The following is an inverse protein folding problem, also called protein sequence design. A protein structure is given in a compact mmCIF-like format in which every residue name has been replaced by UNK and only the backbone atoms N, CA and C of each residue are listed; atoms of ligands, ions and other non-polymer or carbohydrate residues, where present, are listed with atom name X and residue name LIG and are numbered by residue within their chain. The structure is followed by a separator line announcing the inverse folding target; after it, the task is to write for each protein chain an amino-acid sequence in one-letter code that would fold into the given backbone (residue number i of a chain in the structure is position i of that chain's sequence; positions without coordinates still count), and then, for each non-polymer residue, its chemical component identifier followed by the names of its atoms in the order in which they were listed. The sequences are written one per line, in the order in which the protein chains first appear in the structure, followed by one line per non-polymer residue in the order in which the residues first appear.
data_IF_451388583240
#
_entry.id   IF_451388583240
#
_cell.length_a   1.000
_cell.length_b   1.000
_cell.length_c   1.000
_cell.angle_alpha   90.00
_cell.angle_beta   90.00
_cell.angle_gamma   90.00
#
_symmetry.space_group_name_H-M   'P 1'
#
loop_
_entity.id
_entity.type
_entity.pdbx_description
1 polymer ?
#
# COMPACT_ATOMS: atom_id res chain seq x y z
N UNK A 1 -13.47 -19.41 -88.27
CA UNK A 1 -11.99 -19.18 -87.36
C UNK A 1 -12.42 -19.01 -85.99
N UNK A 2 -12.09 -19.86 -85.05
CA UNK A 2 -12.13 -20.61 -83.56
C UNK A 2 -11.03 -19.45 -82.82
N UNK A 3 -11.70 -18.83 -82.09
CA UNK A 3 -11.14 -17.62 -80.76
C UNK A 3 -10.88 -18.47 -79.94
N UNK A 4 -9.63 -18.68 -79.52
CA UNK A 4 -9.25 -19.14 -78.78
C UNK A 4 -9.52 -18.47 -77.14
N UNK A 5 -9.91 -18.79 -76.37
CA UNK A 5 -10.11 -17.72 -75.28
C UNK A 5 -8.58 -17.84 -74.53
N UNK A 6 -8.70 -16.51 -73.69
CA UNK A 6 -7.17 -16.26 -73.16
C UNK A 6 -7.17 -16.90 -71.91
N UNK A 7 -5.74 -17.64 -70.86
CA UNK A 7 -6.10 -18.15 -69.96
C UNK A 7 -6.22 -17.83 -68.56
N UNK A 8 -7.26 -17.31 -68.55
CA UNK A 8 -7.65 -16.48 -67.09
C UNK A 8 -6.77 -16.91 -65.83
N UNK A 9 -5.95 -17.99 -65.61
CA UNK A 9 -5.28 -18.77 -64.77
C UNK A 9 -3.40 -17.96 -64.41
N UNK A 10 -3.10 -17.36 -65.96
CA UNK A 10 -1.90 -17.13 -65.81
C UNK A 10 -1.40 -15.55 -65.06
N UNK A 11 -2.62 -14.50 -65.03
CA UNK A 11 -2.57 -13.30 -63.99
C UNK A 11 -2.76 -14.01 -62.73
N UNK A 12 -3.57 -14.77 -62.18
CA UNK A 12 -3.79 -15.07 -60.78
C UNK A 12 -2.18 -15.35 -60.23
N UNK A 13 -1.57 -16.44 -60.97
CA UNK A 13 -0.42 -16.97 -60.54
C UNK A 13 0.53 -16.05 -60.34
N UNK A 14 0.57 -15.12 -61.43
CA UNK A 14 1.90 -13.76 -61.57
C UNK A 14 1.35 -13.60 -60.27
N UNK A 15 0.09 -12.89 -59.85
CA UNK A 15 0.01 -12.17 -58.89
C UNK A 15 0.58 -12.85 -57.27
N UNK A 16 0.09 -14.20 -57.37
CA UNK A 16 0.55 -15.02 -56.36
C UNK A 16 2.13 -15.05 -55.97
N UNK A 17 2.80 -14.93 -56.86
CA UNK A 17 4.24 -15.27 -57.10
C UNK A 17 4.69 -14.01 -56.84
N UNK A 18 4.12 -12.64 -57.04
CA UNK A 18 5.27 -11.22 -56.71
C UNK A 18 4.31 -11.36 -55.38
N UNK A 19 3.45 -11.68 -55.16
CA UNK A 19 2.86 -11.37 -53.28
C UNK A 19 4.04 -12.30 -52.50
N UNK A 20 4.26 -13.64 -52.92
CA UNK A 20 5.26 -14.55 -52.51
C UNK A 20 6.69 -14.09 -52.47
N UNK A 21 7.00 -13.76 -53.70
CA UNK A 21 8.55 -12.54 -54.16
C UNK A 21 8.28 -11.36 -52.97
N UNK A 22 7.48 -10.67 -53.14
CA UNK A 22 7.74 -8.96 -52.05
C UNK A 22 7.45 -9.89 -50.49
N UNK A 23 6.84 -10.95 -49.72
CA UNK A 23 6.49 -11.42 -48.44
C UNK A 23 8.31 -12.27 -48.51
N UNK A 24 8.72 -13.08 -49.05
CA UNK A 24 10.28 -13.43 -48.84
C UNK A 24 11.31 -12.36 -48.79
N UNK A 25 11.16 -11.28 -49.75
CA UNK A 25 11.91 -10.51 -49.83
C UNK A 25 11.68 -9.67 -47.95
N UNK A 26 10.44 -8.75 -47.97
CA UNK A 26 10.02 -8.42 -46.03
C UNK A 26 10.90 -8.99 -45.50
N UNK A 27 10.86 -10.77 -45.24
CA UNK A 27 11.55 -11.52 -44.29
C UNK A 27 12.68 -11.69 -44.35
N UNK A 28 13.37 -11.64 -45.25
CA UNK A 28 14.92 -11.54 -45.88
C UNK A 28 15.28 -10.27 -45.20
N UNK A 29 15.36 -8.80 -45.29
CA UNK A 29 15.07 -7.89 -44.44
C UNK A 29 15.00 -8.04 -42.82
N UNK A 30 13.91 -8.47 -42.72
CA UNK A 30 13.78 -8.54 -41.34
C UNK A 30 14.56 -9.35 -40.73
N UNK A 31 14.98 -10.68 -41.45
CA UNK A 31 15.68 -11.50 -40.84
C UNK A 31 17.64 -10.73 -40.75
N UNK A 32 17.76 -10.46 -41.82
CA UNK A 32 18.99 -9.11 -41.93
C UNK A 32 18.98 -8.08 -40.72
N UNK A 33 17.95 -7.54 -40.27
CA UNK A 33 17.68 -6.56 -39.14
C UNK A 33 18.31 -7.39 -37.38
N UNK A 34 17.20 -8.76 -37.20
CA UNK A 34 17.33 -9.04 -36.65
C UNK A 34 18.93 -9.24 -35.95
N UNK A 35 19.73 -10.13 -37.37
CA UNK A 35 20.89 -10.49 -37.39
C UNK A 35 22.01 -9.34 -36.73
N UNK A 36 21.76 -8.37 -37.42
CA UNK A 36 22.15 -6.83 -36.98
C UNK A 36 22.58 -6.48 -35.63
N UNK A 37 21.24 -6.71 -35.22
CA UNK A 37 20.95 -6.39 -33.51
C UNK A 37 21.48 -7.55 -32.85
N UNK A 38 21.52 -8.62 -32.99
CA UNK A 38 21.93 -9.87 -32.28
C UNK A 38 23.63 -9.57 -32.10
N UNK A 39 24.16 -9.42 -33.34
CA UNK A 39 25.42 -8.99 -33.47
C UNK A 39 25.60 -7.48 -32.68
N UNK A 40 25.27 -6.75 -32.99
CA UNK A 40 25.02 -5.78 -31.86
C UNK A 40 25.23 -5.79 -29.79
N UNK A 41 24.25 -6.20 -30.09
CA UNK A 41 24.01 -7.24 -28.35
C UNK A 41 25.52 -8.16 -28.20
N UNK A 42 25.71 -8.96 -28.93
CA UNK A 42 27.46 -9.52 -28.47
C UNK A 42 28.31 -8.41 -28.59
N UNK A 43 28.90 -7.41 -29.13
CA UNK A 43 29.75 -6.77 -29.17
C UNK A 43 29.16 -6.11 -27.58
N UNK A 44 27.84 -5.41 -27.11
CA UNK A 44 28.07 -4.87 -26.12
C UNK A 44 28.25 -5.70 -25.06
N UNK A 45 28.49 -7.01 -25.24
CA UNK A 45 28.60 -8.04 -23.79
C UNK A 45 30.04 -8.28 -24.35
N UNK A 46 30.60 -8.51 -25.15
CA UNK A 46 32.19 -8.71 -25.21
C UNK A 46 33.07 -7.16 -24.72
N UNK A 47 32.44 -6.36 -24.83
CA UNK A 47 32.40 -4.73 -23.83
C UNK A 47 33.04 -5.18 -22.51
N UNK A 48 31.63 -5.80 -22.04
CA UNK A 48 31.33 -5.91 -20.70
C UNK A 48 32.52 -6.60 -19.71
N UNK A 49 32.49 -7.92 -20.56
CA UNK A 49 34.32 -8.61 -20.59
C UNK A 49 35.31 -7.98 -20.48
N UNK A 50 35.61 -7.13 -21.06
CA UNK A 50 36.45 -6.27 -21.33
C UNK A 50 37.48 -6.54 -19.61
N UNK A 51 38.87 -6.78 -19.69
CA UNK A 51 39.62 -6.09 -19.00
C UNK A 51 40.02 -4.71 -18.59
N UNK A 52 39.65 -3.86 -19.46
CA UNK A 52 40.03 -2.41 -19.23
C UNK A 52 38.35 -2.09 -18.55
N UNK A 53 38.43 -0.96 -17.57
CA UNK A 53 36.83 -0.47 -16.95
C UNK A 53 36.66 0.58 -17.65
N UNK A 54 37.64 1.04 -18.43
CA UNK A 54 36.28 1.98 -19.40
C UNK A 54 35.49 1.46 -20.12
N UNK A 55 36.05 0.29 -21.00
CA UNK A 55 35.21 -0.27 -21.71
C UNK A 55 34.11 -1.01 -21.25
N UNK A 56 34.13 -1.89 -20.34
CA UNK A 56 33.40 -1.90 -19.22
C UNK A 56 32.31 -1.52 -18.63
N UNK A 57 32.47 0.07 -18.45
CA UNK A 57 31.65 1.38 -18.09
C UNK A 57 30.71 1.61 -19.56
N UNK A 58 31.10 1.62 -20.49
CA UNK A 58 30.76 2.20 -21.63
C UNK A 58 29.62 0.85 -22.25
N UNK A 59 30.30 -0.31 -22.24
CA UNK A 59 29.12 -1.75 -22.14
C UNK A 59 28.44 -1.55 -21.09
N UNK A 60 28.19 -1.05 -20.09
CA UNK A 60 26.72 -0.87 -19.30
C UNK A 60 25.63 -0.13 -19.42
N UNK A 61 26.79 1.32 -19.74
CA UNK A 61 25.76 2.22 -20.29
C UNK A 61 24.85 2.21 -21.50
N UNK A 62 25.40 1.40 -22.46
CA UNK A 62 24.88 0.89 -23.74
C UNK A 62 24.10 -0.26 -23.37
N UNK A 63 24.34 -1.03 -22.13
CA UNK A 63 23.14 -1.89 -21.68
C UNK A 63 21.86 -1.32 -21.74
N UNK A 64 22.53 -0.11 -20.90
CA UNK A 64 21.43 0.52 -20.16
C UNK A 64 20.22 1.28 -21.01
N UNK A 65 21.19 1.89 -22.41
CA UNK A 65 20.59 2.40 -23.85
C UNK A 65 20.27 1.14 -24.42
N UNK A 66 20.45 0.18 -24.56
CA UNK A 66 19.88 -0.38 -25.34
C UNK A 66 18.11 -1.37 -24.69
N UNK A 67 18.38 -1.51 -23.59
CA UNK A 67 17.13 -2.40 -22.59
C UNK A 67 16.32 -0.89 -22.29
N UNK A 68 16.21 0.06 -22.35
CA UNK A 68 15.23 1.05 -21.77
C UNK A 68 13.85 1.07 -22.59
N UNK A 69 13.74 0.51 -23.80
CA UNK A 69 12.26 -0.06 -24.13
C UNK A 69 12.23 -1.26 -25.14
N UNK A 70 13.22 -1.82 -25.18
CA UNK A 70 13.16 -3.22 -26.28
C UNK A 70 13.43 -4.30 -24.97
N UNK A 71 11.91 -5.25 -25.12
CA UNK A 71 12.35 -6.02 -24.12
C UNK A 71 13.18 -7.48 -24.82
N UNK A 72 12.88 -7.28 -26.07
CA UNK A 72 13.78 -8.80 -26.41
C UNK A 72 15.20 -8.14 -26.09
N UNK A 73 15.77 -7.41 -26.52
CA UNK A 73 17.14 -6.87 -26.06
C UNK A 73 17.48 -7.17 -24.73
N UNK A 74 16.14 -6.87 -23.32
CA UNK A 74 16.84 -7.23 -22.03
C UNK A 74 16.75 -8.76 -22.11
N UNK A 75 15.82 -9.37 -22.24
CA UNK A 75 16.30 -11.04 -22.33
C UNK A 75 17.45 -11.80 -23.54
N UNK A 76 17.67 -11.04 -24.31
CA UNK A 76 18.70 -11.38 -25.26
C UNK A 76 20.61 -11.44 -24.23
N UNK A 77 20.64 -10.19 -23.92
CA UNK A 77 21.63 -9.84 -23.35
C UNK A 77 22.02 -10.30 -22.30
N UNK A 78 20.96 -10.72 -21.24
CA UNK A 78 21.01 -11.59 -20.14
C UNK A 78 21.18 -12.93 -20.49
N UNK A 79 20.79 -13.10 -21.28
CA UNK A 79 21.10 -14.84 -21.79
C UNK A 79 22.90 -14.60 -22.47
N UNK A 80 23.14 -13.83 -23.22
CA UNK A 80 24.43 -13.69 -23.54
C UNK A 80 25.48 -13.51 -22.29
N UNK A 81 24.87 -12.94 -21.14
CA UNK A 81 26.18 -13.50 -19.88
C UNK A 81 26.06 -11.60 -19.42
N UNK A 82 25.25 -10.50 -19.59
CA UNK A 82 25.71 -9.51 -19.29
C UNK A 82 25.96 -9.55 -17.46
N UNK A 83 24.76 -10.25 -17.27
CA UNK A 83 24.62 -9.91 -15.63
C UNK A 83 25.86 -10.11 -14.68
N UNK A 84 26.66 -11.23 -14.68
CA UNK A 84 27.68 -11.27 -14.01
C UNK A 84 28.82 -9.61 -14.21
N UNK A 85 28.59 -9.37 -15.44
CA UNK A 85 29.66 -8.51 -15.27
C UNK A 85 29.60 -7.17 -15.08
N UNK A 86 28.00 -6.54 -15.25
CA UNK A 86 27.39 -6.17 -14.25
C UNK A 86 27.38 -5.45 -13.12
N UNK A 87 27.02 -6.82 -12.12
CA UNK A 87 27.42 -7.15 -11.47
C UNK A 87 28.61 -6.82 -10.25
N UNK A 88 29.51 -7.46 -11.06
CA UNK A 88 31.04 -7.39 -11.30
C UNK A 88 31.57 -5.70 -11.04
N UNK A 89 30.85 -5.22 -11.35
CA UNK A 89 31.20 -3.35 -12.05
C UNK A 89 30.53 -2.55 -10.57
N UNK A 90 29.87 -3.40 -9.97
CA UNK A 90 29.53 -2.65 -8.35
C UNK A 90 31.00 -2.39 -7.61
N UNK A 91 32.10 -3.43 -7.97
CA UNK A 91 33.15 -3.81 -7.34
C UNK A 91 34.10 -2.61 -7.47
N UNK A 92 33.71 -1.65 -8.40
CA UNK A 92 34.51 -0.23 -8.86
C UNK A 92 34.60 0.58 -7.72
N UNK A 93 35.51 1.57 -7.77
CA UNK A 93 35.84 2.75 -6.85
C UNK A 93 35.42 4.00 -6.95
N UNK A 94 34.51 4.05 -7.73
CA UNK A 94 33.42 5.22 -8.69
C UNK A 94 31.91 5.18 -8.82
N UNK A 95 31.71 5.81 -8.42
CA UNK A 95 29.71 6.25 -8.52
C UNK A 95 29.31 5.95 -10.05
N UNK A 96 30.16 6.35 -10.57
CA UNK A 96 29.89 6.57 -12.22
C UNK A 96 29.38 5.03 -12.53
N UNK A 97 30.65 4.06 -12.53
CA UNK A 97 30.27 2.68 -12.34
C UNK A 97 29.07 2.14 -11.67
N UNK A 98 29.02 2.65 -10.57
CA UNK A 98 28.02 1.73 -9.67
C UNK A 98 26.85 1.90 -10.29
N UNK A 99 26.52 3.24 -10.61
CA UNK A 99 24.87 3.99 -11.27
C UNK A 99 24.98 3.32 -12.62
N UNK A 100 26.05 3.75 -13.58
CA UNK A 100 26.16 2.89 -14.76
C UNK A 100 25.27 1.38 -14.47
N UNK A 101 26.03 0.54 -13.54
CA UNK A 101 25.53 -0.49 -13.20
C UNK A 101 24.74 -1.11 -13.60
N UNK A 102 24.02 -0.03 -12.00
CA UNK A 102 22.65 -0.13 -11.35
C UNK A 102 21.69 -0.39 -12.23
N UNK A 103 21.61 1.32 -13.04
CA UNK A 103 20.50 1.23 -13.92
C UNK A 103 20.40 -0.09 -15.08
N UNK A 104 21.58 -0.22 -15.69
CA UNK A 104 21.57 -1.32 -16.61
C UNK A 104 20.76 -2.80 -15.77
N UNK A 105 21.33 -3.33 -14.75
CA UNK A 105 20.73 -4.55 -14.20
C UNK A 105 19.12 -4.35 -13.88
N UNK A 106 18.83 -2.87 -13.16
CA UNK A 106 17.11 -2.09 -13.27
C UNK A 106 16.46 -2.50 -15.01
N UNK A 107 17.07 -1.77 -16.03
CA UNK A 107 16.57 -2.01 -17.11
C UNK A 107 16.47 -3.35 -17.89
N UNK A 108 17.45 -4.00 -17.33
CA UNK A 108 17.65 -5.82 -17.89
C UNK A 108 16.18 -6.73 -17.15
N UNK A 109 16.19 -5.85 -16.09
CA UNK A 109 14.36 -6.19 -15.23
C UNK A 109 12.96 -5.90 -15.54
N UNK A 110 13.10 -4.87 -15.89
CA UNK A 110 12.05 -4.38 -16.60
C UNK A 110 11.01 -5.49 -17.31
N UNK A 111 9.97 -5.91 -16.41
CA UNK A 111 9.10 -6.86 -17.40
C UNK A 111 9.57 -8.26 -17.56
N UNK A 112 10.45 -8.04 -17.34
CA UNK A 112 11.33 -9.97 -17.43
C UNK A 112 11.29 -10.71 -16.27
N UNK A 113 10.79 -11.13 -15.78
CA UNK A 113 10.85 -12.54 -14.36
C UNK A 113 12.23 -13.14 -14.54
N UNK A 114 12.40 -13.50 -15.34
CA UNK A 114 13.00 -14.49 -15.90
C UNK A 114 15.03 -14.13 -15.66
N UNK A 115 14.96 -12.98 -15.82
CA UNK A 115 16.07 -11.85 -15.49
C UNK A 115 16.12 -11.13 -13.95
N UNK A 116 14.81 -10.95 -13.75
CA UNK A 116 14.95 -10.49 -12.15
C UNK A 116 15.08 -11.65 -11.22
N UNK A 117 14.62 -13.41 -11.78
CA UNK A 117 15.91 -14.08 -10.68
C UNK A 117 16.67 -14.35 -11.24
N UNK A 118 17.21 -14.10 -12.55
CA UNK A 118 18.69 -14.20 -12.47
C UNK A 118 19.62 -13.19 -11.73
N UNK A 119 19.24 -11.98 -12.25
CA UNK A 119 20.16 -11.12 -11.08
C UNK A 119 19.92 -11.47 -9.56
N UNK A 120 18.99 -11.63 -8.92
CA UNK A 120 18.94 -12.16 -7.37
C UNK A 120 19.97 -13.32 -6.87
N UNK A 121 19.35 -14.22 -7.97
CA UNK A 121 20.56 -15.85 -7.70
C UNK A 121 21.91 -15.37 -8.15
N UNK A 122 21.91 -14.38 -8.91
CA UNK A 122 23.63 -13.78 -9.33
C UNK A 122 24.23 -12.90 -7.85
N UNK A 123 23.69 -12.74 -7.09
CA UNK A 123 24.21 -12.13 -5.54
C UNK A 123 24.03 -10.49 -5.30
N UNK A 124 23.10 -10.50 -6.62
CA UNK A 124 23.28 -8.64 -6.61
C UNK A 124 23.02 -8.42 -5.03
N UNK A 125 21.57 -8.77 -4.55
CA UNK A 125 21.20 -8.25 -3.21
C UNK A 125 22.15 -7.57 -2.02
N UNK A 126 23.39 -8.74 -1.83
CA UNK A 126 24.30 -8.20 -1.28
C UNK A 126 25.23 -7.44 -1.62
N UNK A 127 25.56 -7.45 -2.59
CA UNK A 127 27.08 -6.31 -3.25
C UNK A 127 26.39 -5.16 -3.44
N UNK A 128 24.72 -5.08 -3.40
CA UNK A 128 23.73 -3.07 -3.61
C UNK A 128 24.22 -3.13 -1.97
N UNK A 129 23.76 -3.88 -1.17
CA UNK A 129 24.05 -3.92 0.30
C UNK A 129 25.53 -3.22 1.13
N UNK A 130 26.43 -3.96 0.67
CA UNK A 130 27.77 -3.63 0.57
C UNK A 130 28.18 -2.33 0.19
N UNK A 131 28.02 -2.43 -0.92
CA UNK A 131 28.08 -0.66 -1.89
C UNK A 131 27.48 0.41 -0.92
N UNK A 132 25.82 0.29 -0.70
CA UNK A 132 25.55 1.75 0.25
C UNK A 132 26.39 1.71 1.32
N UNK A 133 26.68 0.63 2.17
CA UNK A 133 27.48 0.66 3.64
C UNK A 133 28.96 1.37 3.33
N UNK A 134 29.25 0.79 2.25
CA UNK A 134 31.09 1.02 2.22
C UNK A 134 30.96 2.88 1.52
N UNK A 135 30.31 3.02 0.62
CA UNK A 135 30.25 4.12 -0.17
C UNK A 135 28.60 4.55 0.06
N UNK A 136 28.79 5.68 0.83
CA UNK A 136 27.74 6.58 1.01
C UNK A 136 27.63 7.87 0.48
N UNK A 137 26.99 7.42 -0.89
CA UNK A 137 26.50 8.26 -1.89
C UNK A 137 25.43 8.03 -2.08
N UNK A 138 24.69 9.41 -2.85
CA UNK A 138 22.69 9.58 -2.67
C UNK A 138 22.78 8.81 -3.98
N UNK A 139 22.97 9.32 -5.02
CA UNK A 139 22.35 8.84 -5.97
C UNK A 139 23.03 7.67 -6.55
N UNK A 140 23.92 6.61 -5.46
CA UNK A 140 23.91 5.58 -5.87
C UNK A 140 22.79 4.80 -4.70
N UNK A 141 22.28 5.26 -3.54
CA UNK A 141 21.29 4.53 -2.80
C UNK A 141 20.04 4.62 -3.63
N UNK A 142 19.66 6.01 -4.01
CA UNK A 142 18.70 6.02 -5.05
C UNK A 142 18.64 5.02 -6.12
N UNK A 143 19.74 4.24 -6.83
CA UNK A 143 20.14 3.20 -8.16
C UNK A 143 19.89 2.50 -7.25
N UNK A 144 20.04 1.92 -6.27
CA UNK A 144 20.11 0.69 -5.45
C UNK A 144 18.50 0.19 -5.24
N UNK A 145 17.80 1.72 -4.69
CA UNK A 145 16.54 1.21 -4.01
C UNK A 145 15.49 1.35 -5.15
N UNK A 146 15.62 1.80 -6.64
CA UNK A 146 15.00 1.82 -7.63
C UNK A 146 15.23 0.39 -8.28
N UNK A 147 16.30 -0.69 -7.68
CA UNK A 147 16.18 -1.99 -8.13
C UNK A 147 15.70 -2.99 -7.68
N UNK A 148 15.73 -2.72 -6.11
CA UNK A 148 15.17 -3.04 -4.84
C UNK A 148 13.46 -3.50 -4.98
N UNK A 149 13.31 -1.72 -5.63
CA UNK A 149 11.96 -1.84 -6.16
C UNK A 149 11.24 -2.68 -7.22
N UNK A 150 12.21 -2.71 -8.49
CA UNK A 150 12.48 -3.37 -9.46
C UNK A 150 12.40 -5.20 -9.60
N UNK A 151 13.35 -5.46 -8.71
CA UNK A 151 13.18 -6.98 -8.26
C UNK A 151 12.73 -7.43 -7.33
N UNK A 152 12.11 -6.73 -6.37
CA UNK A 152 10.81 -7.18 -5.83
C UNK A 152 9.26 -7.60 -5.78
N UNK A 153 9.60 -6.90 -7.35
CA UNK A 153 8.02 -6.99 -7.76
C UNK A 153 7.71 -8.89 -8.55
N UNK A 154 8.73 -9.38 -8.17
CA UNK A 154 8.55 -10.79 -8.25
C UNK A 154 8.37 -11.43 -6.83
N UNK A 155 7.81 -12.57 -7.06
CA UNK A 155 7.25 -13.35 -5.55
C UNK A 155 8.52 -14.30 -5.39
N UNK A 156 9.10 -14.33 -6.24
CA UNK A 156 10.48 -15.83 -5.63
C UNK A 156 11.83 -14.57 -5.19
N UNK A 157 11.91 -13.73 -5.64
CA UNK A 157 12.61 -12.87 -5.30
C UNK A 157 12.70 -11.82 -3.34
N UNK A 158 11.24 -12.07 -3.15
CA UNK A 158 10.42 -11.41 -1.96
C UNK A 158 11.60 -12.06 -0.83
N UNK A 159 11.70 -13.03 -0.55
CA UNK A 159 12.16 -13.68 0.71
C UNK A 159 13.50 -13.52 0.64
N UNK A 160 14.57 -13.51 -0.29
CA UNK A 160 15.79 -13.25 -0.12
C UNK A 160 15.90 -11.56 -0.45
N UNK A 161 15.19 -10.67 -0.75
CA UNK A 161 15.27 -9.77 -0.27
C UNK A 161 15.42 -9.27 0.96
N UNK A 162 14.14 -9.57 1.65
CA UNK A 162 13.33 -9.31 2.86
C UNK A 162 14.20 -9.89 4.00
N UNK A 163 15.52 -10.95 3.99
CA UNK A 163 15.91 -11.65 4.96
C UNK A 163 17.54 -11.07 5.00
N UNK A 164 17.98 -9.71 3.79
CA UNK A 164 19.11 -9.71 3.77
C UNK A 164 19.23 -8.30 4.13
N UNK A 165 18.63 -7.54 5.24
CA UNK A 165 18.66 -6.32 5.64
C UNK A 165 18.25 -5.04 4.79
N UNK A 166 17.68 -5.48 3.39
CA UNK A 166 17.24 -4.82 2.37
C UNK A 166 16.18 -3.60 3.16
N UNK A 167 14.86 -4.41 4.41
CA UNK A 167 14.23 -3.57 4.91
C UNK A 167 14.39 -2.23 5.50
N UNK A 168 15.91 -2.87 6.35
CA UNK A 168 16.17 -1.44 7.30
C UNK A 168 16.77 -0.52 6.53
N UNK A 169 17.80 -0.93 5.20
CA UNK A 169 18.00 0.09 4.46
C UNK A 169 17.00 0.86 3.83
N UNK A 170 15.69 0.69 3.45
CA UNK A 170 14.50 1.11 2.29
C UNK A 170 14.03 2.11 3.61
N UNK A 171 13.64 1.34 4.70
CA UNK A 171 13.26 2.10 5.79
C UNK A 171 13.77 3.64 5.62
N UNK A 172 15.77 3.66 6.21
CA UNK A 172 16.66 4.37 6.68
C UNK A 172 16.14 5.84 5.26
N UNK A 173 16.13 5.54 4.27
CA UNK A 173 15.73 6.36 3.05
C UNK A 173 14.47 7.01 3.07
N UNK A 174 13.32 5.96 3.42
CA UNK A 174 12.36 6.36 3.45
C UNK A 174 12.39 7.50 4.66
N UNK A 175 12.69 7.60 5.71
CA UNK A 175 12.50 8.50 7.27
C UNK A 175 13.53 9.42 6.82
N UNK A 176 14.29 9.53 5.99
CA UNK A 176 15.04 10.64 5.56
C UNK A 176 14.28 11.92 4.57
N UNK A 177 13.48 12.43 6.36
CA UNK A 177 12.52 13.63 5.45
C UNK A 177 13.61 14.90 4.83
N UNK A 178 14.32 15.43 5.60
CA UNK A 178 15.22 16.25 5.24
C UNK A 178 17.00 16.39 4.73
N UNK A 179 17.27 15.64 4.10
CA UNK A 179 19.07 15.35 3.99
C UNK A 179 18.96 14.79 2.52
N UNK A 180 19.64 14.81 1.71
CA UNK A 180 20.34 14.45 0.08
C UNK A 180 19.86 13.59 -0.37
N UNK A 181 18.45 12.65 -0.47
CA UNK A 181 17.72 12.14 -1.30
C UNK A 181 16.38 12.68 -1.43
N UNK A 182 16.22 11.80 -3.08
CA UNK A 182 14.80 12.63 -3.53
C UNK A 182 13.86 12.25 -3.61
N UNK A 183 12.52 13.04 -3.54
CA UNK A 183 11.49 12.41 -3.00
C UNK A 183 10.63 11.57 -3.80
N UNK A 184 11.41 11.35 -4.78
CA UNK A 184 11.27 10.15 -5.64
C UNK A 184 11.73 8.32 -5.19
N UNK A 185 13.26 8.58 -4.51
CA UNK A 185 13.89 7.63 -3.70
C UNK A 185 13.16 7.32 -2.55
N UNK A 186 12.13 8.20 -1.98
CA UNK A 186 11.53 8.10 -0.48
C UNK A 186 9.93 7.00 -1.17
N UNK A 187 9.39 7.83 -2.23
CA UNK A 187 8.55 6.74 -3.12
C UNK A 187 9.32 5.44 -3.32
N UNK A 188 9.92 5.28 -4.00
CA UNK A 188 10.25 3.98 -4.19
C UNK A 188 10.37 2.88 -3.21
N UNK A 189 11.21 3.53 -2.34
CA UNK A 189 11.17 3.06 -1.02
C UNK A 189 10.03 2.57 -0.30
N UNK A 190 9.10 2.90 -0.51
CA UNK A 190 8.01 2.86 0.14
C UNK A 190 6.98 1.73 -1.14
N UNK A 191 7.14 1.86 -1.94
CA UNK A 191 6.82 0.83 -3.16
C UNK A 191 7.31 -0.52 -2.86
N UNK A 192 8.63 -0.53 -2.75
CA UNK A 192 9.53 -1.33 -2.74
C UNK A 192 9.22 -2.39 -0.99
N UNK A 193 9.47 -1.93 -0.27
CA UNK A 193 9.18 -1.87 1.36
C UNK A 193 7.13 -3.04 1.09
N UNK A 194 6.63 -2.01 -0.09
CA UNK A 194 4.94 -2.53 0.00
C UNK A 194 5.16 -3.95 -0.78
N UNK A 195 6.21 -4.13 -1.99
CA UNK A 195 6.13 -5.57 -2.42
C UNK A 195 6.84 -6.70 -1.37
N UNK A 196 7.72 -6.03 -0.54
CA UNK A 196 8.16 -7.11 0.40
C UNK A 196 7.46 -7.89 1.25
N UNK A 197 6.30 -6.52 2.34
CA UNK A 197 5.47 -7.35 2.86
C UNK A 197 4.51 -8.04 2.31
N UNK A 198 3.98 -8.21 1.49
CA UNK A 198 2.88 -9.45 0.08
C UNK A 198 3.45 -10.73 1.15
N UNK A 199 5.26 -11.05 0.92
CA UNK A 199 5.74 -12.36 1.57
C UNK A 199 5.76 -12.65 2.86
N UNK A 200 4.61 -13.75 2.94
CA UNK A 200 4.25 -14.19 4.42
C UNK A 200 5.95 -13.99 5.35
N UNK A 201 6.95 -14.47 4.58
CA UNK A 201 8.23 -14.68 4.96
C UNK A 201 9.26 -13.51 5.25
N UNK A 202 8.79 -12.84 5.30
CA UNK A 202 9.23 -11.00 5.20
C UNK A 202 8.50 -10.65 6.64
N UNK A 203 7.38 -11.24 7.04
CA UNK A 203 6.94 -10.56 8.45
C UNK A 203 7.47 -10.19 9.76
N UNK A 204 8.60 -11.21 9.70
CA UNK A 204 9.42 -11.53 10.79
C UNK A 204 10.82 -10.31 10.57
N UNK A 205 11.37 -10.14 9.52
CA UNK A 205 12.51 -9.56 9.13
C UNK A 205 11.90 -7.77 9.06
N UNK A 206 10.30 -8.01 8.72
CA UNK A 206 10.20 -6.54 9.17
C UNK A 206 9.61 -5.92 10.41
N UNK A 207 9.64 -7.16 11.58
CA UNK A 207 9.11 -6.94 13.28
C UNK A 207 10.56 -6.77 13.63
N UNK A 208 11.87 -6.88 13.02
CA UNK A 208 13.18 -6.70 13.17
C UNK A 208 13.65 -5.18 13.75
N UNK A 209 12.65 -4.54 12.56
CA UNK A 209 12.96 -3.40 11.92
C UNK A 209 11.77 -2.07 12.89
N UNK A 210 11.90 -1.25 12.64
CA UNK A 210 10.88 -0.12 13.51
C UNK A 210 9.98 0.78 12.28
N UNK A 211 9.39 -0.61 11.13
CA UNK A 211 8.63 -0.27 10.46
C UNK A 211 7.55 0.28 10.79
N UNK A 212 6.83 -0.81 11.76
CA UNK A 212 5.68 -0.84 12.67
C UNK A 212 5.45 0.59 13.33
N UNK A 213 6.26 0.80 14.14
CA UNK A 213 5.93 2.14 14.93
C UNK A 213 5.97 3.31 13.80
N UNK A 214 6.77 3.45 12.92
CA UNK A 214 7.19 4.26 12.43
C UNK A 214 5.66 4.63 10.91
N UNK A 215 4.89 3.40 10.69
CA UNK A 215 3.98 3.59 9.79
C UNK A 215 2.97 4.15 10.63
N UNK A 216 2.58 3.50 11.81
CA UNK A 216 1.55 4.19 12.53
C UNK A 216 1.34 5.69 13.37
N UNK A 217 3.02 5.81 13.45
CA UNK A 217 3.30 7.73 13.55
C UNK A 217 3.32 8.49 12.89
N UNK A 218 3.01 7.95 10.97
CA UNK A 218 2.86 8.98 9.57
C UNK A 218 1.71 8.48 9.18
N UNK A 219 0.47 7.72 10.16
CA UNK A 219 -0.74 8.05 9.24
C UNK A 219 -1.44 9.49 9.77
N UNK A 220 -1.73 10.05 8.66
CA UNK A 220 -2.13 10.87 8.57
C UNK A 220 -2.09 11.86 7.24
N UNK A 221 -0.91 11.65 7.03
CA UNK A 221 0.16 12.20 5.62
C UNK A 221 -0.74 11.10 4.67
N UNK A 222 -1.95 11.78 3.85
CA UNK A 222 -2.52 11.81 2.90
C UNK A 222 -1.71 11.14 1.46
N UNK A 223 -0.41 11.64 0.99
CA UNK A 223 -0.15 11.09 0.21
C UNK A 223 0.75 10.29 0.28
N UNK A 224 0.70 8.92 1.80
CA UNK A 224 1.07 7.77 1.88
C UNK A 224 0.71 6.80 2.65
N UNK A 225 -0.66 7.65 3.43
CA UNK A 225 -1.33 6.54 4.33
C UNK A 225 -1.97 5.27 3.79
N UNK A 226 -2.25 5.26 2.57
CA UNK A 226 -3.25 4.21 2.17
C UNK A 226 -2.32 3.00 1.69
N UNK A 227 -1.11 3.41 1.05
CA UNK A 227 0.22 2.37 1.03
C UNK A 227 0.76 1.88 2.40
N UNK A 228 0.72 2.86 3.59
CA UNK A 228 1.32 1.95 4.76
C UNK A 228 0.36 1.47 5.65
N UNK A 229 -1.28 1.83 5.30
CA UNK A 229 -2.26 0.83 5.54
C UNK A 229 -2.21 -0.58 4.63
N UNK A 230 -1.54 -0.62 3.54
CA UNK A 230 -1.63 -1.64 2.77
C UNK A 230 -0.54 -2.38 3.59
N UNK A 231 0.36 -2.20 3.98
CA UNK A 231 1.59 -2.68 4.31
C UNK A 231 1.34 -3.77 5.82
N UNK A 232 0.10 -2.70 6.38
CA UNK A 232 -0.23 -3.59 7.88
C UNK A 232 -0.63 -4.29 7.50
N UNK A 233 -2.30 -4.19 6.53
CA UNK A 233 -3.08 -5.40 6.05
C UNK A 233 -2.31 -6.64 5.80
N UNK A 234 -0.90 -6.28 4.88
CA UNK A 234 -0.52 -7.69 4.90
C UNK A 234 0.34 -8.52 5.98
N UNK A 235 0.44 -7.39 7.29
CA UNK A 235 1.26 -8.58 8.31
C UNK A 235 0.52 -8.69 9.69
N UNK A 236 -0.89 -8.14 9.36
CA UNK A 236 -1.81 -8.43 10.16
C UNK A 236 -2.42 -9.81 10.68
N UNK A 237 -1.90 -10.68 9.71
CA UNK A 237 -2.62 -11.83 9.46
C UNK A 237 -1.61 -12.71 10.62
N UNK A 238 -0.55 -12.35 11.43
CA UNK A 238 0.35 -12.87 11.87
C UNK A 238 0.39 -12.30 13.51
N UNK A 239 0.82 -13.20 14.04
CA UNK A 239 0.24 -12.73 16.01
C UNK A 239 1.21 -11.80 16.35
N UNK A 240 2.68 -11.84 15.82
CA UNK A 240 3.74 -11.20 16.53
C UNK A 240 3.45 -9.69 15.56
N UNK A 241 2.98 -9.76 14.51
CA UNK A 241 2.94 -8.39 14.04
C UNK A 241 1.75 -7.58 14.31
N UNK A 242 0.65 -8.37 14.77
CA UNK A 242 -1.00 -8.07 15.50
C UNK A 242 -0.07 -6.94 16.87
N UNK A 243 0.47 -7.85 17.77
CA UNK A 243 1.40 -7.34 19.12
C UNK A 243 1.95 -6.19 18.79
N UNK A 244 2.87 -5.97 17.90
CA UNK A 244 3.74 -4.81 16.96
C UNK A 244 3.09 -3.60 17.30
N UNK A 245 1.59 -3.94 16.11
CA UNK A 245 0.71 -2.84 15.92
C UNK A 245 0.17 -2.29 17.29
N UNK A 246 -0.67 -3.38 18.38
CA UNK A 246 -1.26 -2.94 19.24
C UNK A 246 -0.12 -2.21 20.40
N UNK A 247 1.00 -2.81 20.11
CA UNK A 247 1.98 -2.10 21.34
C UNK A 247 2.60 -0.13 20.74
N UNK A 248 2.08 -0.30 20.31
CA UNK A 248 2.31 1.10 19.54
C UNK A 248 1.11 2.16 20.18
N UNK A 249 1.46 3.34 20.81
CA UNK A 249 0.41 4.19 21.57
C UNK A 249 -0.77 4.61 20.46
N UNK A 250 -1.37 4.77 21.11
CA UNK A 250 -2.91 5.05 20.64
C UNK A 250 -2.97 4.30 19.12
N UNK A 251 -2.34 3.33 19.12
CA UNK A 251 -2.83 2.66 18.04
C UNK A 251 -4.19 2.29 17.33
N UNK A 252 -5.22 1.85 18.21
CA UNK A 252 -6.58 2.13 18.08
C UNK A 252 -7.17 2.95 17.97
N UNK A 253 -6.79 4.29 18.67
CA UNK A 253 -7.07 5.87 18.23
C UNK A 253 -6.77 6.22 16.90
N UNK A 254 -5.67 5.39 16.25
CA UNK A 254 -4.88 6.25 15.45
C UNK A 254 -6.46 5.87 14.03
N UNK A 255 -5.74 4.04 14.30
CA UNK A 255 -6.94 3.73 13.08
C UNK A 255 -8.19 3.61 13.08
N UNK A 256 -8.90 4.23 14.21
CA UNK A 256 -10.44 4.36 13.99
C UNK A 256 -10.43 5.72 13.75
N UNK A 257 -9.33 6.97 13.85
CA UNK A 257 -9.37 8.00 12.84
C UNK A 257 -9.67 7.42 11.29
N UNK A 258 -8.76 6.57 10.91
CA UNK A 258 -8.83 6.58 9.72
C UNK A 258 -10.53 5.96 9.11
N UNK A 259 -10.78 5.90 9.69
CA UNK A 259 -12.62 5.18 9.68
C UNK A 259 -12.94 6.40 9.39
N UNK A 260 -13.19 7.62 9.65
CA UNK A 260 -13.39 8.69 9.35
C UNK A 260 -13.43 9.58 8.40
N UNK A 261 -12.36 9.23 7.25
CA UNK A 261 -11.66 9.49 6.52
C UNK A 261 -12.84 9.33 5.06
N UNK A 262 -14.21 9.92 4.52
CA UNK A 262 -15.05 10.23 3.80
C UNK A 262 -14.53 10.24 2.49
N UNK A 263 -13.04 10.86 2.43
CA UNK A 263 -12.77 11.07 0.90
C UNK A 263 -11.96 10.07 0.65
N UNK A 264 -11.43 9.12 1.69
CA UNK A 264 -10.21 8.05 1.03
C UNK A 264 -10.94 6.75 1.66
N UNK A 265 -11.64 6.39 0.78
CA UNK A 265 -12.22 5.56 0.87
C UNK A 265 -11.75 4.09 0.96
N UNK A 266 -10.15 4.13 0.24
CA UNK A 266 -9.46 2.95 -0.16
C UNK A 266 -8.46 3.09 1.37
N UNK A 267 -8.32 3.93 2.13
CA UNK A 267 -7.86 4.02 3.20
C UNK A 267 -8.72 3.27 4.37
N UNK A 268 -10.01 3.56 4.34
CA UNK A 268 -11.19 3.18 5.28
C UNK A 268 -11.23 2.07 5.09
N UNK A 269 -11.24 1.40 3.76
CA UNK A 269 -11.56 -0.62 3.85
C UNK A 269 -10.10 -0.80 4.22
N UNK A 270 -8.88 -0.22 4.39
CA UNK A 270 -7.37 -0.91 4.96
C UNK A 270 -7.95 -1.11 6.35
N UNK A 271 -7.81 0.21 6.83
CA UNK A 271 -8.08 0.39 8.48
C UNK A 271 -9.36 -0.37 9.01
N UNK A 272 -10.32 -0.64 8.53
CA UNK A 272 -11.89 -1.59 8.83
C UNK A 272 -11.27 -3.06 8.60
N UNK A 273 -10.49 -3.28 7.96
CA UNK A 273 -9.48 -5.13 7.53
C UNK A 273 -8.73 -5.10 8.92
N UNK A 274 -7.81 -4.30 8.93
CA UNK A 274 -7.03 -4.03 10.20
C UNK A 274 -7.57 -4.47 11.75
N UNK A 275 -8.50 -3.81 11.65
CA UNK A 275 -9.03 -3.55 12.91
C UNK A 275 -10.19 -5.46 13.14
N UNK A 276 -10.84 -5.34 12.31
CA UNK A 276 -11.32 -6.79 11.64
C UNK A 276 -10.71 -8.04 12.20
N UNK A 277 -9.84 -7.66 12.11
CA UNK A 277 -8.44 -8.91 12.01
C UNK A 277 -8.14 -8.96 13.37
N UNK A 278 -8.07 -7.69 14.28
CA UNK A 278 -7.21 -7.54 15.64
C UNK A 278 -8.45 -7.70 16.40
N UNK A 279 -9.38 -7.46 15.94
CA UNK A 279 -10.91 -7.28 16.70
C UNK A 279 -11.14 -9.01 16.87
N UNK A 280 -11.33 -9.82 16.00
CA UNK A 280 -11.07 -11.20 15.81
C UNK A 280 -9.89 -12.22 16.06
N UNK A 281 -9.31 -11.80 16.34
CA UNK A 281 -8.40 -12.70 17.03
C UNK A 281 -7.37 -12.44 18.47
N UNK A 282 -8.09 -11.59 18.99
CA UNK A 282 -7.14 -10.98 20.48
C UNK A 282 -8.38 -9.91 21.04
N UNK A 283 -8.86 -10.72 22.10
CA UNK A 283 -9.26 -10.21 23.47
C UNK A 283 -9.08 -9.04 24.20
N UNK A 284 -8.03 -8.82 24.28
CA UNK A 284 -7.26 -7.65 24.65
C UNK A 284 -7.21 -6.71 23.33
N UNK A 285 -7.20 -6.83 22.15
CA UNK A 285 -6.87 -5.86 21.36
C UNK A 285 -8.59 -5.31 21.00
N UNK A 286 -9.68 -5.90 21.53
CA UNK A 286 -11.09 -5.98 21.25
C UNK A 286 -11.77 -4.75 22.11
N UNK A 287 -11.08 -5.33 23.26
CA UNK A 287 -11.44 -4.56 24.79
C UNK A 287 -10.57 -2.80 24.61
N UNK A 288 -9.54 -3.01 24.16
CA UNK A 288 -8.86 -1.48 23.69
C UNK A 288 -9.63 -1.08 22.40
N UNK A 289 -9.96 -1.67 21.73
CA UNK A 289 -11.34 -0.94 20.90
C UNK A 289 -12.21 -0.50 21.27
N UNK A 290 -13.00 -1.13 22.05
CA UNK A 290 -13.84 -0.41 22.94
C UNK A 290 -13.54 0.26 23.76
N UNK A 291 -12.72 0.75 24.29
CA UNK A 291 -12.26 2.09 25.02
C UNK A 291 -11.67 3.16 24.66
N UNK A 292 -11.50 2.84 23.04
CA UNK A 292 -10.84 4.01 22.14
C UNK A 292 -12.29 4.33 21.19
N UNK A 293 -13.46 3.87 21.57
CA UNK A 293 -14.94 3.87 21.14
C UNK A 293 -15.24 3.62 19.87
N UNK A 294 -14.25 2.88 19.65
CA UNK A 294 -14.78 2.18 18.06
C UNK A 294 -16.20 2.18 17.35
N UNK A 295 -17.36 1.84 18.47
CA UNK A 295 -18.66 1.62 18.23
C UNK A 295 -19.37 2.74 17.56
N UNK A 296 -18.97 3.87 18.05
CA UNK A 296 -19.51 4.99 16.84
C UNK A 296 -18.99 5.19 15.80
N UNK A 297 -17.57 5.09 15.59
CA UNK A 297 -17.08 4.99 14.14
C UNK A 297 -17.55 3.62 13.31
N UNK A 298 -17.88 2.79 13.42
CA UNK A 298 -18.00 1.39 12.94
C UNK A 298 -19.78 2.23 12.20
N UNK A 299 -20.48 2.27 13.42
CA UNK A 299 -21.79 2.70 12.92
C UNK A 299 -21.63 3.97 11.86
N UNK A 300 -21.23 4.84 12.01
CA UNK A 300 -21.30 5.66 10.84
C UNK A 300 -20.46 5.20 9.49
N UNK A 301 -19.68 4.16 9.85
CA UNK A 301 -19.32 3.84 8.62
C UNK A 301 -19.84 2.98 7.97
N UNK A 302 -20.81 2.02 8.91
CA UNK A 302 -22.05 1.00 8.19
C UNK A 302 -22.92 2.43 7.16
N UNK A 303 -22.69 3.63 7.64
CA UNK A 303 -23.84 4.37 7.23
C UNK A 303 -23.83 5.09 5.59
N UNK A 304 -22.04 5.68 5.62
CA UNK A 304 -21.41 6.14 4.88
C UNK A 304 -20.29 5.76 4.39
N UNK A 305 -19.94 4.61 4.60
CA UNK A 305 -18.45 4.13 4.30
C UNK A 305 -18.68 2.89 2.57
N UNK A 306 -18.30 2.52 2.09
CA UNK A 306 -18.04 1.77 0.94
C UNK A 306 -18.81 0.73 1.30
N UNK A 307 -19.34 0.23 -0.07
CA UNK A 307 -19.81 -1.69 0.33
C UNK A 307 -19.03 -2.79 0.97
N UNK A 308 -17.94 -2.42 0.73
CA UNK A 308 -16.66 -3.78 1.50
C UNK A 308 -16.11 -2.96 2.61
N UNK A 309 -16.04 -1.67 3.38
CA UNK A 309 -16.22 -0.92 4.72
C UNK A 309 -17.74 -1.46 5.50
N UNK A 310 -18.76 -0.72 4.80
CA UNK A 310 -20.14 -1.69 5.71
C UNK A 310 -20.24 -2.81 6.11
N UNK A 311 -19.70 -3.96 4.94
CA UNK A 311 -19.61 -5.79 5.42
C UNK A 311 -18.76 -5.59 6.94
N UNK A 312 -17.37 -4.96 6.73
CA UNK A 312 -16.76 -5.28 7.18
C UNK A 312 -17.02 -4.43 8.68
N UNK A 313 -17.50 -3.31 8.86
CA UNK A 313 -18.05 -2.74 10.27
C UNK A 313 -19.08 -3.60 10.86
N UNK A 314 -20.25 -4.37 9.93
CA UNK A 314 -21.25 -5.06 10.71
C UNK A 314 -20.71 -6.02 10.80
N UNK A 315 -19.94 -6.61 10.72
CA UNK A 315 -18.97 -7.69 11.43
C UNK A 315 -18.22 -7.67 12.50
N UNK A 316 -17.68 -6.50 12.75
CA UNK A 316 -16.91 -5.89 13.82
C UNK A 316 -17.64 -5.16 14.73
N UNK A 317 -18.97 -4.99 14.62
CA UNK A 317 -19.80 -4.73 15.42
C UNK A 317 -21.03 -6.04 16.16
N UNK A 318 -21.06 -7.24 15.07
CA UNK A 318 -21.60 -8.33 15.77
C UNK A 318 -20.37 -8.89 16.58
N UNK A 319 -19.61 -8.90 16.82
CA UNK A 319 -17.85 -9.08 17.61
C UNK A 319 -17.89 -8.46 18.51
N UNK A 320 -18.37 -7.67 18.47
CA UNK A 320 -18.14 -6.73 20.11
C UNK A 320 -19.59 -6.64 20.78
N UNK A 321 -20.82 -7.23 20.11
CA UNK A 321 -21.90 -7.81 20.88
C UNK A 321 -21.96 -8.96 21.47
N UNK A 322 -21.07 -10.18 20.67
CA UNK A 322 -21.43 -11.07 21.40
C UNK A 322 -20.83 -11.31 22.63
N UNK A 323 -19.31 -10.80 22.90
CA UNK A 323 -19.07 -10.35 24.25
C UNK A 323 -19.68 -10.26 25.38
N UNK A 324 -20.62 -8.82 24.86
CA UNK A 324 -21.28 -8.08 25.56
C UNK A 324 -21.87 -8.84 26.49
N UNK A 325 -22.63 -9.74 25.43
CA UNK A 325 -24.04 -11.17 25.89
C UNK A 325 -22.94 -12.25 26.54
N UNK A 326 -21.80 -12.23 26.52
CA UNK A 326 -21.10 -13.60 27.51
C UNK A 326 -20.81 -12.73 28.50
N UNK A 327 -20.22 -11.78 28.54
CA UNK A 327 -19.56 -11.13 29.87
C UNK A 327 -21.33 -11.10 30.66
N UNK A 328 -22.50 -10.40 30.30
CA UNK A 328 -23.74 -10.41 31.25
C UNK A 328 -23.75 -11.76 31.53
N UNK A 329 -23.66 -12.79 30.81
CA UNK A 329 -24.21 -14.01 31.26
C UNK A 329 -23.09 -14.64 32.44
N UNK A 330 -21.81 -14.40 32.22
CA UNK A 330 -21.07 -14.44 33.15
C UNK A 330 -21.08 -14.02 34.96
N UNK A 331 -21.77 -12.61 34.16
CA UNK A 331 -21.96 -11.48 35.72
C UNK A 331 -23.01 -11.98 36.06
N UNK A 332 -24.39 -12.92 34.98
CA UNK A 332 -25.40 -13.16 36.48
C UNK A 332 -25.07 -15.13 36.72
N UNK A 333 -24.50 -15.57 36.13
CA UNK A 333 -23.75 -16.67 36.97
C UNK A 333 -23.14 -16.62 38.28
N UNK A 334 -22.32 -15.74 38.18
CA UNK A 334 -21.55 -15.35 39.48
C UNK A 334 -22.75 -14.50 40.62
N UNK A 335 -23.42 -14.09 40.18
CA UNK A 335 -24.44 -13.21 41.44
C UNK A 335 -25.55 -14.20 41.81
N UNK A 336 -25.44 -15.39 43.19
CA UNK A 336 -26.59 -15.77 43.75
C UNK A 336 -27.73 -14.90 44.05
N UNK A 337 -28.88 -15.29 42.95
CA UNK A 337 -30.18 -15.46 44.28
C UNK A 337 -30.76 -13.64 44.07
N UNK A 338 -31.12 -13.19 43.06
CA UNK A 338 -32.80 -13.38 43.28
C UNK A 338 -33.37 -13.17 41.90
N UNK A 339 -34.78 -14.18 41.95
CA UNK A 339 -35.59 -13.79 40.71
C UNK A 339 -36.37 -12.63 40.62
N UNK A 340 -36.74 -11.91 39.76
CA UNK A 340 -37.45 -11.01 39.29
C UNK A 340 -38.03 -11.03 37.89
N UNK A 341 -39.33 -11.65 37.25
CA UNK A 341 -39.59 -12.37 36.33
C UNK A 341 -40.50 -10.62 36.08
N UNK A 342 -40.23 -9.80 35.70
CA UNK A 342 -40.70 -8.79 35.12
C UNK A 342 -41.87 -9.18 33.48
N UNK A 343 -42.99 -9.33 33.52
CA UNK A 343 -43.93 -9.67 32.73
C UNK A 343 -44.04 -8.07 31.55
N UNK A 344 -44.34 -9.10 30.35
CA UNK A 344 -44.80 -7.57 28.96
C UNK A 344 -46.01 -6.88 29.49
N UNK A 345 -45.82 -6.18 29.32
CA UNK A 345 -47.50 -5.61 28.48
C UNK A 345 -47.56 -5.01 27.45
N UNK A 346 -48.74 -5.65 26.76
CA UNK A 346 -48.90 -5.54 25.78
C UNK A 346 -49.48 -4.15 24.89
N UNK A 347 -49.78 -3.57 23.71
CA UNK A 347 -50.27 -2.83 23.27
C UNK A 347 -51.62 -2.21 23.28
N UNK A 348 -52.04 -1.07 23.42
CA UNK A 348 -53.26 -0.72 23.00
C UNK A 348 -53.10 0.27 22.80
N UNK A 349 -54.25 0.69 21.67
CA UNK A 349 -54.51 2.07 21.25
C UNK A 349 -55.53 2.98 21.00
N UNK A 350 -55.34 4.06 21.57
CA UNK A 350 -56.59 5.14 21.86
C UNK A 350 -56.49 6.51 21.36
N UNK A 351 -57.58 7.05 20.79
CA UNK A 351 -57.78 8.63 20.25
C UNK A 351 -57.80 9.78 20.98
N UNK A 352 -57.05 10.57 20.30
CA UNK A 352 -56.71 12.67 20.04
C UNK A 352 -57.68 13.04 20.91
N UNK A 353 -57.02 14.33 21.75
CA UNK A 353 -57.15 15.25 22.16
C UNK A 353 -56.48 16.22 22.26
N UNK A 354 -56.40 17.17 21.02
CA UNK A 354 -55.55 18.72 21.37
C UNK A 354 -56.03 19.80 22.28
N UNK A 355 -54.87 19.97 22.94
CA UNK A 355 -54.91 21.03 24.02
C UNK A 355 -53.66 21.86 23.83
N UNK A 356 -53.39 22.68 23.07
CA UNK A 356 -52.17 23.98 23.42
C UNK A 356 -52.19 24.27 24.72
N UNK A 357 -51.24 24.25 25.50
CA UNK A 357 -50.64 24.63 26.44
C UNK A 357 -49.35 25.28 26.67
N UNK A 358 -48.40 26.20 26.32
CA UNK A 358 -47.31 27.38 26.73
C UNK A 358 -45.81 26.26 26.71
N UNK A 359 -45.60 26.91 25.66
CA UNK A 359 -43.39 26.70 25.66
C UNK A 359 -43.12 27.24 26.57
N UNK A 360 -42.99 26.06 27.50
CA UNK A 360 -41.71 26.90 28.72
C UNK A 360 -41.47 25.58 29.13
N UNK A 361 -40.84 24.77 29.23
CA UNK A 361 -40.37 23.24 29.93
C UNK A 361 -38.71 23.52 29.76
N UNK A 362 -38.29 23.33 30.68
CA UNK A 362 -37.08 23.29 31.28
C UNK A 362 -36.36 21.97 30.32
N UNK A 363 -34.77 22.31 30.52
CA UNK A 363 -33.73 21.44 29.96
C UNK A 363 -33.36 19.92 30.72
N UNK A 364 -34.45 20.29 32.02
CA UNK A 364 -34.32 18.54 32.89
C UNK A 364 -34.66 17.51 33.28
N UNK A 365 -35.65 17.92 31.77
CA UNK A 365 -36.70 15.84 31.85
C UNK A 365 -35.39 15.07 30.14
N UNK A 366 -34.47 15.10 30.12
CA UNK A 366 -34.16 14.70 29.22
C UNK A 366 -33.57 13.04 29.84
N UNK A 367 -34.46 12.14 29.04
CA UNK A 367 -34.05 10.85 29.65
C UNK A 367 -32.50 10.55 29.62
N UNK A 368 -31.81 9.64 30.49
CA UNK A 368 -30.58 9.60 30.31
C UNK A 368 -30.26 8.81 29.07
N UNK A 369 -30.89 8.29 28.25
CA UNK A 369 -30.55 7.64 27.20
C UNK A 369 -29.77 8.88 25.95
N UNK A 370 -31.01 10.05 26.36
CA UNK A 370 -31.14 11.40 25.48
C UNK A 370 -29.70 11.79 25.69
N UNK A 371 -29.28 12.43 27.46
CA UNK A 371 -28.53 12.31 27.93
C UNK A 371 -27.00 12.03 27.38
N UNK A 372 -26.76 10.61 27.62
CA UNK A 372 -25.91 9.90 27.04
C UNK A 372 -25.58 9.70 25.21
N UNK A 373 -26.85 10.66 24.60
CA UNK A 373 -26.36 10.75 22.94
C UNK A 373 -25.68 11.74 22.94
N UNK A 374 -26.20 12.86 23.49
CA UNK A 374 -25.65 13.96 23.54
C UNK A 374 -24.06 14.12 23.46
N UNK A 375 -24.16 13.37 24.86
CA UNK A 375 -22.33 13.69 25.37
C UNK A 375 -21.51 12.58 23.97
N UNK A 376 -22.36 11.61 23.65
CA UNK A 376 -21.94 10.51 22.50
C UNK A 376 -21.46 11.75 21.32
N UNK A 377 -21.93 12.92 20.91
CA UNK A 377 -22.34 13.29 19.74
C UNK A 377 -21.13 14.93 19.78
N UNK A 378 -21.19 15.25 21.48
CA UNK A 378 -20.32 16.10 21.43
C UNK A 378 -18.97 15.69 21.42
N UNK A 379 -18.61 14.52 22.23
CA UNK A 379 -17.27 13.64 22.32
C UNK A 379 -16.79 13.39 20.89
N UNK A 380 -17.87 12.85 19.95
CA UNK A 380 -17.81 12.54 18.75
C UNK A 380 -17.18 13.84 17.96
N UNK A 381 -17.71 14.94 18.15
CA UNK A 381 -17.67 16.03 17.12
C UNK A 381 -16.30 16.68 18.09
N UNK A 382 -16.01 16.47 18.70
CA UNK A 382 -14.55 17.21 19.08
C UNK A 382 -13.45 15.97 18.61
N UNK A 383 -13.86 14.80 19.11
CA UNK A 383 -12.50 14.26 18.47
C UNK A 383 -12.46 14.33 16.88
N UNK A 384 -13.70 14.68 16.01
CA UNK A 384 -13.69 14.58 14.78
C UNK A 384 -12.73 16.21 14.38
N UNK A 385 -13.18 16.98 14.93
CA UNK A 385 -12.16 18.24 14.90
C UNK A 385 -11.04 18.03 15.03
N UNK A 386 -10.53 17.39 16.17
CA UNK A 386 -9.12 17.40 16.78
C UNK A 386 -8.37 16.62 15.44
N UNK A 387 -8.74 15.55 14.73
CA UNK A 387 -8.72 15.06 13.69
C UNK A 387 -8.43 15.30 12.83
N UNK A 388 -9.42 16.65 12.56
CA UNK A 388 -9.48 17.14 10.64
C UNK A 388 -8.19 18.19 11.16
N UNK A 389 -7.80 18.81 12.01
CA UNK A 389 -6.89 20.04 12.57
C UNK A 389 -5.32 18.68 12.09
N UNK A 390 -5.52 18.22 13.24
CA UNK A 390 -4.02 17.24 12.43
C UNK A 390 -4.12 16.72 10.92
N UNK A 391 -5.25 16.43 10.43
CA UNK A 391 -4.88 16.11 8.87
C UNK A 391 -4.66 17.47 8.50
N UNK A 392 -4.88 18.74 8.38
CA UNK A 392 -4.68 20.10 7.93
C UNK A 392 -3.21 20.51 8.06
N UNK A 393 -2.67 19.53 9.00
CA UNK A 393 -0.96 20.04 9.41
C UNK A 393 -1.51 21.86 10.02
N UNK A 394 -2.34 22.05 10.84
CA UNK A 394 -2.60 23.57 11.21
C UNK A 394 -1.49 23.37 12.03
N UNK A 395 -1.24 24.64 12.20
CA UNK A 395 -0.62 25.57 13.72
C UNK A 395 -1.37 24.94 14.94
N UNK A 396 -0.53 24.74 15.98
CA UNK A 396 -0.81 24.51 17.19
C UNK A 396 -2.56 25.71 17.67
N UNK A 397 -1.90 26.42 17.21
CA UNK A 397 -2.90 28.14 17.25
C UNK A 397 -4.37 27.54 16.83
N UNK A 398 -4.53 26.37 16.26
CA UNK A 398 -6.12 26.22 15.56
C UNK A 398 -6.60 25.22 16.67
N UNK A 399 -5.97 24.33 17.22
CA UNK A 399 -6.50 23.39 18.11
C UNK A 399 -7.54 23.65 18.77
N UNK A 400 -8.82 23.42 18.95
CA UNK A 400 -10.02 23.67 19.63
C UNK A 400 -9.80 23.41 21.01
N UNK A 401 -9.54 24.50 21.80
CA UNK A 401 -9.11 24.74 23.24
C UNK A 401 -10.75 23.77 24.10
N UNK A 402 -10.46 23.43 25.04
CA UNK A 402 -11.37 22.68 26.00
C UNK A 402 -12.73 24.04 26.39
N UNK A 403 -12.96 25.14 25.47
CA UNK A 403 -13.78 26.05 26.27
C UNK A 403 -14.81 25.93 25.09
N UNK A 404 -15.12 25.13 24.08
CA UNK A 404 -15.56 24.90 22.91
C UNK A 404 -16.96 23.99 23.73
N UNK A 405 -17.16 24.15 24.49
CA UNK A 405 -18.41 23.84 25.69
C UNK A 405 -19.66 24.57 25.41
N UNK A 406 -19.17 25.92 25.37
CA UNK A 406 -20.28 26.65 25.03
C UNK A 406 -21.06 27.40 23.73
N UNK A 407 -20.40 26.79 22.91
CA UNK A 407 -21.11 27.36 21.28
C UNK A 407 -22.16 26.24 21.09
N UNK A 408 -22.08 25.18 21.24
CA UNK A 408 -23.08 24.03 20.95
C UNK A 408 -24.70 24.07 21.92
N UNK A 409 -24.38 24.82 22.23
CA UNK A 409 -25.94 25.45 23.35
C UNK A 409 -27.02 26.51 22.57
N UNK A 410 -26.67 27.09 21.56
CA UNK A 410 -26.93 28.02 21.19
C UNK A 410 -27.51 28.13 19.19
N UNK A 411 -27.33 26.92 19.00
CA UNK A 411 -27.92 26.83 17.68
C UNK A 411 -29.34 26.33 17.30
N UNK A 412 -30.23 26.83 17.77
CA UNK A 412 -31.46 26.50 17.52
C UNK A 412 -31.81 27.58 16.21
N UNK A 413 -32.28 26.35 15.07
CA UNK A 413 -32.39 26.72 14.23
C UNK A 413 -33.34 27.81 13.73
N UNK A 414 -32.91 28.39 13.12
CA UNK A 414 -34.19 29.89 12.75
C UNK A 414 -34.53 29.44 11.44
N UNK A 415 -35.20 28.72 11.01
CA UNK A 415 -35.46 28.84 9.65
C UNK A 415 -35.37 30.23 9.00
N UNK A 416 -34.89 30.02 7.39
CA UNK A 416 -35.31 31.41 6.63
C UNK A 416 -36.58 31.49 6.03
N UNK A 417 -37.20 32.62 6.08
CA UNK A 417 -38.20 32.45 5.74
C UNK A 417 -38.35 32.68 3.47
N UNK A 418 -39.72 31.84 3.24
CA UNK A 418 -39.37 31.93 2.03
C UNK A 418 -38.64 32.54 0.53
#
# INVERSE_FOLDING_TARGET
MMKKKPAAGSDRLSDLMRLSESSENEDDVLLRRKVQMLEELKRVVKRLQSSHVDAVLEGAKEVRRLTKEDSQARSTLALLGAIPPLIALLDSDDSFSHIAALYALLNLAIGNDANKAAIVKAGVVHKMLILVNEFPNPDVAEAVVANFLGLSALDSNKPIIGSSGAIEFLLTILKNVEGTNSCQARQDSLKALYNLSISPLNVFPILETDLIPYIMNKLGDMGVSERFLSILCNVVSVAEARKAISSVPDAFPMLIDVLSWTDAPGCQEKASYILMVMGHKSYGDRQSMIEAGVASALLELTLLGSTLAQKRASRILECLRVDKGKQVSENYVGGGGMSTMISAPQASTAYSSSVQLNDRMDDDMMSEEKKAVKQLVQQSLQNNMKRIVKRANLPHEFVPSDHLKTLTTSSTSKSVPF
#
